data_IF_299548737364
#
_entry.id   IF_299548737364
#
_cell.length_a   1.000
_cell.length_b   1.000
_cell.length_c   1.000
_cell.angle_alpha   90.00
_cell.angle_beta   90.00
_cell.angle_gamma   90.00
#
_symmetry.space_group_name_H-M   'P 1'
#
loop_
_entity.id
_entity.type
_entity.pdbx_description
1 polymer ?
#
# COMPACT_ATOMS: atom_id res chain seq x y z
N UNK A 1 4.63 3.42 0.24
CA UNK A 1 3.61 4.76 0.28
C UNK A 1 2.42 4.61 -0.34
N UNK A 2 1.31 3.84 0.03
CA UNK A 2 -0.23 4.12 -0.48
C UNK A 2 -0.55 5.63 -0.77
N UNK A 3 -0.72 5.36 -2.45
CA UNK A 3 -1.38 6.99 -2.84
C UNK A 3 -2.89 6.04 -3.33
N UNK A 4 -4.06 6.40 -2.93
CA UNK A 4 -4.96 6.31 -3.23
C UNK A 4 -6.11 7.05 -4.45
N UNK A 5 -6.45 7.07 -5.63
CA UNK A 5 -7.08 7.88 -6.44
C UNK A 5 -8.23 7.74 -6.04
N UNK A 6 -8.80 9.28 -6.15
CA UNK A 6 -10.04 9.79 -5.99
C UNK A 6 -10.66 10.09 -7.22
N UNK A 7 -12.04 9.18 -7.47
CA UNK A 7 -12.30 9.29 -9.14
C UNK A 7 -13.11 10.75 -9.26
N UNK A 8 -12.50 11.55 -9.35
CA UNK A 8 -12.81 13.03 -9.00
C UNK A 8 -14.12 13.21 -9.82
N UNK A 9 -15.32 13.26 -9.04
CA UNK A 9 -16.78 13.74 -9.49
C UNK A 9 -16.64 14.86 -8.10
N UNK A 10 -16.86 15.66 -8.96
CA UNK A 10 -16.96 17.35 -8.28
C UNK A 10 -17.31 17.81 -7.25
N UNK A 11 -17.16 16.30 -6.32
CA UNK A 11 -17.86 16.51 -5.16
C UNK A 11 -16.77 16.31 -3.88
N UNK A 12 -15.53 15.62 -4.42
CA UNK A 12 -14.29 15.07 -3.72
C UNK A 12 -14.02 16.29 -2.09
N UNK A 13 -14.06 15.33 -1.37
CA UNK A 13 -13.94 16.13 0.10
C UNK A 13 -12.55 16.26 0.25
N UNK A 14 -11.30 15.85 -0.21
CA UNK A 14 -10.19 16.52 0.47
C UNK A 14 -8.77 15.64 0.12
N UNK A 15 -7.91 16.29 0.87
CA UNK A 15 -6.48 15.25 0.13
C UNK A 15 -6.56 14.97 2.20
N UNK A 16 -5.59 13.57 2.54
CA UNK A 16 -5.88 13.11 3.43
C UNK A 16 -4.11 12.69 3.68
N UNK A 17 -3.51 12.57 4.65
CA UNK A 17 -1.83 12.37 4.87
C UNK A 17 -2.23 11.55 6.10
N UNK A 18 -2.19 10.08 6.31
CA UNK A 18 -2.00 9.32 6.96
C UNK A 18 -0.70 8.31 7.55
N UNK A 19 -0.27 9.23 8.50
CA UNK A 19 0.87 8.29 9.00
C UNK A 19 1.10 7.24 10.40
N UNK A 20 1.05 6.13 10.45
CA UNK A 20 1.27 5.49 11.17
C UNK A 20 -0.19 4.31 11.46
N UNK A 21 -1.17 4.64 10.14
CA UNK A 21 -2.27 4.17 10.29
C UNK A 21 -2.04 2.71 10.81
N UNK A 22 -1.16 1.96 10.62
CA UNK A 22 -0.92 0.02 10.39
C UNK A 22 -0.50 0.05 12.18
N UNK A 23 0.36 0.91 12.87
CA UNK A 23 0.59 0.87 14.42
C UNK A 23 -0.47 -0.11 14.90
N UNK A 24 0.46 -1.01 15.57
CA UNK A 24 -0.40 -2.13 16.71
C UNK A 24 -1.23 -3.10 15.41
N UNK A 25 -1.31 -2.88 14.70
CA UNK A 25 -2.40 -4.29 13.23
C UNK A 25 -1.68 -5.36 13.10
N UNK A 26 -2.45 -6.12 13.22
CA UNK A 26 -2.06 -7.78 12.66
C UNK A 26 -3.19 -8.28 11.66
N UNK A 27 -2.48 -8.86 10.67
CA UNK A 27 -3.70 -10.05 9.91
C UNK A 27 -4.68 -9.27 9.22
N UNK A 28 -6.23 -9.85 9.91
CA UNK A 28 -6.99 -9.28 9.68
C UNK A 28 -7.53 -8.22 10.10
N UNK A 29 -7.21 -7.25 11.28
CA UNK A 29 -7.46 -6.13 11.69
C UNK A 29 -6.56 -4.62 10.06
N UNK A 30 -5.53 -5.38 10.03
CA UNK A 30 -4.72 -4.57 9.07
C UNK A 30 -6.16 -4.83 7.53
N UNK A 31 -6.21 -6.18 7.44
CA UNK A 31 -7.25 -5.90 5.88
C UNK A 31 -8.30 -5.07 6.41
N UNK A 32 -8.93 -5.12 7.79
CA UNK A 32 -10.39 -4.53 7.67
C UNK A 32 -10.33 -3.00 7.53
N UNK A 33 -9.03 -2.41 8.09
CA UNK A 33 -8.17 -1.14 7.98
C UNK A 33 -8.41 -0.69 6.40
N UNK A 34 -7.93 -1.60 5.52
CA UNK A 34 -7.42 -1.24 4.14
C UNK A 34 -8.58 -1.19 3.69
N UNK A 35 -9.91 -2.26 4.00
CA UNK A 35 -11.06 -2.02 3.25
C UNK A 35 -11.30 -0.99 3.47
N UNK A 36 -11.28 -0.01 5.09
CA UNK A 36 -12.34 1.33 5.03
C UNK A 36 -11.40 2.28 4.22
N UNK A 37 -10.36 2.15 4.37
CA UNK A 37 -9.17 3.06 3.32
C UNK A 37 -9.26 3.19 1.87
N UNK A 38 -10.09 2.14 1.25
CA UNK A 38 -10.26 1.64 0.21
C UNK A 38 -11.75 2.18 0.25
N UNK A 39 -12.90 2.33 0.60
CA UNK A 39 -14.19 3.08 0.67
C UNK A 39 -13.98 4.22 0.76
N UNK A 40 -13.20 5.09 1.72
CA UNK A 40 -12.93 6.01 2.49
C UNK A 40 -12.15 6.92 0.76
N UNK A 41 -11.59 6.26 -0.01
CA UNK A 41 -10.99 6.85 -1.37
C UNK A 41 -11.78 7.24 -2.10
N UNK A 42 -13.32 6.77 -2.35
CA UNK A 42 -14.38 6.86 -3.06
C UNK A 42 -14.01 8.67 -3.13
N UNK A 43 -14.09 9.22 -1.72
CA UNK A 43 -14.54 10.49 -1.81
C UNK A 43 -13.36 11.78 -1.44
N UNK A 44 -12.05 10.71 -1.01
CA UNK A 44 -10.99 11.83 -0.76
C UNK A 44 -9.62 11.01 -1.20
N UNK A 45 -8.61 11.85 -1.42
CA UNK A 45 -7.52 11.52 -2.38
C UNK A 45 -6.44 11.30 -0.53
N UNK A 46 -6.15 10.06 -0.40
CA UNK A 46 -5.33 9.50 0.84
C UNK A 46 -3.95 8.92 0.29
N UNK A 47 -3.30 9.74 1.16
CA UNK A 47 -1.50 9.38 1.49
C UNK A 47 -1.59 8.56 2.60
N UNK A 48 -0.51 7.21 2.34
CA UNK A 48 -0.73 6.67 3.90
C UNK A 48 1.02 6.26 3.73
N UNK A 49 1.57 6.15 4.92
CA UNK A 49 2.93 5.42 5.25
C UNK A 49 2.36 4.12 5.82
N UNK A 50 3.11 3.04 5.26
CA UNK A 50 2.51 1.59 5.71
C UNK A 50 4.06 0.85 5.57
N UNK A 51 3.77 -0.47 6.34
CA UNK A 51 5.03 -1.42 6.30
C UNK A 51 4.17 -3.04 6.02
N UNK A 52 3.00 -2.57 6.64
CA UNK A 52 2.17 -3.79 6.21
C UNK A 52 1.43 -4.30 4.54
N UNK A 53 1.97 -5.67 3.84
CA UNK A 53 1.31 -5.73 3.02
C UNK A 53 0.04 -5.85 2.48
N UNK A 54 -1.01 -5.40 3.33
CA UNK A 54 -2.28 -5.45 3.67
C UNK A 54 -2.84 -4.57 3.29
N UNK A 55 -2.09 -3.39 3.63
CA UNK A 55 -2.49 -2.20 3.50
C UNK A 55 -2.17 -1.93 1.73
N UNK A 56 -0.80 -1.92 1.67
CA UNK A 56 0.29 -1.47 0.81
C UNK A 56 -0.57 -2.18 -0.70
N UNK A 57 -1.33 -3.85 -0.59
CA UNK A 57 -2.24 -4.45 -1.52
C UNK A 57 -3.36 -3.85 -2.14
N UNK A 58 -4.16 -3.01 -1.19
CA UNK A 58 -5.34 -2.18 -1.53
C UNK A 58 -5.33 -0.85 -2.27
N UNK A 59 -3.55 -0.20 -2.42
CA UNK A 59 -3.52 1.17 -2.61
C UNK A 59 -3.92 1.08 -4.01
N UNK A 60 -4.71 1.95 -5.10
CA UNK A 60 -4.82 2.52 -6.24
C UNK A 60 -3.29 2.40 -6.66
N UNK A 61 -2.31 3.02 -6.29
CA UNK A 61 -0.78 3.41 -6.39
C UNK A 61 0.04 3.20 -5.25
N UNK A 62 0.94 2.56 -5.50
CA UNK A 62 2.38 1.80 -4.53
C UNK A 62 3.14 2.90 -4.75
N UNK A 63 3.55 3.37 -4.50
CA UNK A 63 5.45 4.03 -4.10
C UNK A 63 6.28 3.46 -3.07
N UNK A 64 7.63 2.66 -3.98
CA UNK A 64 8.40 2.58 -2.69
C UNK A 64 9.75 3.40 -2.66
N UNK A 65 9.48 4.08 -1.23
CA UNK A 65 10.52 4.74 -1.02
C UNK A 65 12.01 4.15 -0.61
N UNK A 66 13.01 4.68 -1.71
CA UNK A 66 14.28 4.18 -0.98
C UNK A 66 15.87 4.96 -0.59
N UNK A 67 16.57 4.88 -0.08
CA UNK A 67 17.56 5.71 0.40
C UNK A 67 18.56 5.24 -0.44
N UNK A 68 19.18 6.03 -0.87
CA UNK A 68 20.50 5.68 -1.49
C UNK A 68 21.77 6.90 -0.94
N UNK A 69 22.14 6.21 -0.49
CA UNK A 69 23.34 7.14 1.02
C UNK A 69 22.64 8.29 1.48
N UNK A 70 23.01 9.71 1.51
CA UNK A 70 22.26 10.51 1.77
C UNK A 70 20.90 11.18 1.02
N UNK A 71 20.33 10.82 -0.37
CA UNK A 71 19.37 11.02 -1.13
C UNK A 71 18.24 9.51 -0.48
N UNK A 72 17.20 10.32 -0.42
CA UNK A 72 15.84 9.41 -0.52
C UNK A 72 15.31 9.69 -2.30
N UNK A 73 14.75 8.11 -2.72
CA UNK A 73 13.89 8.39 -4.19
C UNK A 73 12.92 7.84 -4.18
N UNK A 74 12.07 8.11 -4.68
CA UNK A 74 10.26 7.49 -4.83
C UNK A 74 10.20 6.93 -6.41
N UNK A 75 9.78 6.07 -6.12
CA UNK A 75 9.50 5.21 -7.58
C UNK A 75 7.95 4.87 -7.60
N UNK A 76 7.08 5.13 -7.95
CA UNK A 76 5.83 4.85 -8.47
C UNK A 76 6.05 3.31 -8.90
N UNK A 77 5.66 2.03 -8.15
CA UNK A 77 5.34 0.58 -8.44
C UNK A 77 4.68 0.35 -9.67
N UNK A 78 4.79 -0.07 -10.82
CA UNK A 78 4.11 -0.76 -12.07
C UNK A 78 3.23 -2.69 -10.99
N UNK A 79 2.70 -3.45 -11.98
CA UNK A 79 1.69 -4.50 -10.92
C UNK A 79 3.11 -5.85 -10.88
N UNK A 80 3.90 -5.28 -11.58
CA UNK A 80 4.71 -6.80 -11.48
C UNK A 80 5.83 -6.40 -10.19
N UNK A 81 6.20 -5.09 -9.96
CA UNK A 81 7.09 -3.96 -9.24
C UNK A 81 6.35 -4.47 -7.45
N UNK A 82 4.99 -4.02 -7.69
CA UNK A 82 3.74 -4.58 -6.55
C UNK A 82 3.66 -5.57 -6.06
N UNK A 83 3.89 -6.75 -6.87
CA UNK A 83 3.93 -7.76 -6.43
C UNK A 83 5.17 -8.50 -5.56
N UNK A 84 6.32 -8.11 -6.61
CA UNK A 84 7.90 -8.51 -5.63
C UNK A 84 8.08 -7.54 -4.31
N UNK A 85 7.06 -6.49 -4.43
CA UNK A 85 7.38 -5.59 -3.26
C UNK A 85 6.28 -6.01 -2.09
N UNK A 86 5.51 -6.31 -2.04
CA UNK A 86 4.64 -6.89 -1.51
C UNK A 86 4.99 -8.39 -0.79
N UNK A 87 5.71 -8.82 -1.65
CA UNK A 87 6.61 -10.45 -1.04
C UNK A 87 7.41 -10.26 -0.51
N UNK A 88 8.04 -8.89 -0.71
CA UNK A 88 9.43 -8.63 0.31
C UNK A 88 8.85 -8.34 1.23
N UNK A 89 7.75 -7.35 1.52
CA UNK A 89 7.48 -6.93 2.71
C UNK A 89 6.63 -8.03 3.50
N UNK A 90 6.54 -9.54 3.23
CA UNK A 90 5.99 -10.65 3.65
C UNK A 90 6.86 -11.39 4.37
N UNK A 91 8.34 -11.76 3.60
CA UNK A 91 9.82 -12.48 3.92
C UNK A 91 10.29 -11.74 4.01
N UNK A 92 10.89 -10.46 3.82
CA UNK A 92 12.07 -9.51 4.25
C UNK A 92 12.81 -9.73 2.46
N UNK A 93 14.33 -9.45 3.11
CA UNK A 93 15.35 -9.63 2.03
C UNK A 93 14.81 -10.64 0.81
N UNK A 94 14.77 -11.78 1.56
CA UNK A 94 14.96 -13.09 0.81
C UNK A 94 13.50 -13.49 0.40
N UNK A 95 13.16 -13.19 -0.98
CA UNK A 95 11.80 -13.22 -1.42
C UNK A 95 11.58 -14.73 -2.10
N UNK A 96 10.76 -15.52 -1.05
CA UNK A 96 10.60 -16.86 -1.66
C UNK A 96 9.09 -16.94 -2.44
N UNK A 97 8.92 -17.86 -3.29
CA UNK A 97 7.73 -18.74 -4.29
C UNK A 97 6.87 -18.36 -3.19
N UNK A 98 6.65 -18.96 -2.64
CA UNK A 98 5.76 -18.70 -1.48
C UNK A 98 5.06 -17.81 -0.93
N UNK A 99 5.97 -16.26 -0.47
CA UNK A 99 5.98 -15.11 -0.31
C UNK A 99 5.05 -14.56 -1.61
N UNK A 100 5.63 -14.74 -3.11
CA UNK A 100 5.09 -14.05 -4.21
C UNK A 100 3.82 -14.76 -4.11
N UNK A 101 3.10 -15.94 -4.01
CA UNK A 101 2.16 -16.57 -4.24
C UNK A 101 1.22 -15.89 -3.52
N UNK A 102 1.62 -15.94 -1.73
CA UNK A 102 0.99 -14.97 -0.94
C UNK A 102 0.63 -13.58 -1.45
N UNK A 103 1.67 -12.77 -2.19
CA UNK A 103 1.42 -11.44 -2.25
C UNK A 103 0.78 -11.49 -3.70
N UNK A 104 0.96 -12.02 -4.52
CA UNK A 104 -0.40 -12.46 -5.68
C UNK A 104 -1.83 -12.67 -4.97
N UNK A 105 -1.82 -13.23 -4.31
CA UNK A 105 -3.37 -13.45 -3.46
C UNK A 105 -3.92 -12.14 -3.07
N UNK A 106 -2.71 -11.60 -1.99
CA UNK A 106 -3.40 -10.31 -1.58
C UNK A 106 -3.67 -9.09 -2.33
N UNK A 107 -2.98 -9.27 -3.50
CA UNK A 107 -2.69 -8.13 -4.83
C UNK A 107 -4.02 -8.39 -5.67
N UNK A 108 -4.60 -9.79 -6.03
CA UNK A 108 -5.86 -9.98 -6.61
C UNK A 108 -7.11 -9.82 -5.71
N UNK A 109 -7.40 -9.35 -4.05
CA UNK A 109 -8.38 -9.29 -3.42
C UNK A 109 -8.69 -8.15 -3.32
#
# INVERSE_FOLDING_TARGET
FIATECKILNAGKGILFLDEIDANLSGKEAMSIAKVLEELSKFYQIFAISHLPQLSSKAHNHFLVEKNGEESKVKKLDQEERIKELARMVSGELVSYEAIEFAKTLFKN
#
